data_IF_897505380477
#
_entry.id   IF_897505380477
#
_cell.length_a   1.000
_cell.length_b   1.000
_cell.length_c   1.000
_cell.angle_alpha   90.00
_cell.angle_beta   90.00
_cell.angle_gamma   90.00
#
_symmetry.space_group_name_H-M   'P 1'
#
loop_
_entity.id
_entity.type
_entity.pdbx_description
1 polymer ?
#
# COMPACT_ATOMS: atom_id res chain seq x y z
N UNK A 1 7.23 10.47 -25.86
CA UNK A 1 6.10 9.68 -24.28
C UNK A 1 6.70 10.61 -23.46
N UNK A 2 5.49 11.86 -22.99
CA UNK A 2 5.77 12.28 -21.42
C UNK A 2 5.02 10.99 -20.47
N UNK A 3 5.96 10.56 -19.66
CA UNK A 3 5.42 9.71 -18.61
C UNK A 3 5.22 10.69 -17.89
N UNK A 4 3.51 11.13 -17.76
CA UNK A 4 3.04 11.52 -16.72
C UNK A 4 3.01 11.55 -15.26
N UNK A 5 4.51 11.38 -14.56
CA UNK A 5 4.47 10.97 -13.19
C UNK A 5 3.42 11.67 -12.09
N UNK A 6 2.54 10.92 -11.92
CA UNK A 6 1.22 11.10 -11.24
C UNK A 6 2.46 11.52 -9.51
N UNK A 7 2.03 12.75 -9.25
CA UNK A 7 3.04 13.11 -8.11
C UNK A 7 1.98 11.94 -6.64
N UNK A 8 3.08 11.81 -6.40
CA UNK A 8 2.27 11.30 -4.60
C UNK A 8 0.89 11.75 -3.88
N UNK A 9 -0.37 11.53 -4.22
CA UNK A 9 -1.52 12.29 -3.91
C UNK A 9 -1.38 12.10 -2.33
N UNK A 10 -0.93 12.76 -1.47
CA UNK A 10 -1.40 12.61 0.09
C UNK A 10 -2.85 12.72 0.39
N UNK A 11 -3.59 13.27 -0.53
CA UNK A 11 -4.96 13.24 -0.37
C UNK A 11 -5.53 12.15 -0.34
N UNK A 12 -4.96 10.89 -1.12
CA UNK A 12 -5.49 9.73 -1.48
C UNK A 12 -5.93 8.84 -0.81
N UNK A 13 -7.12 8.42 -0.87
CA UNK A 13 -8.46 7.76 -0.29
C UNK A 13 -7.80 5.95 0.20
N UNK A 14 -6.90 5.55 -0.17
CA UNK A 14 -5.71 4.35 0.51
C UNK A 14 -5.48 5.05 1.38
N UNK A 15 -4.94 5.81 2.19
CA UNK A 15 -4.03 6.33 3.25
C UNK A 15 -5.79 6.62 4.44
N UNK A 16 -7.04 7.75 3.80
CA UNK A 16 -7.92 7.47 4.79
C UNK A 16 -8.45 5.94 5.27
N UNK A 17 -8.65 4.88 4.27
CA UNK A 17 -8.83 3.76 4.72
C UNK A 17 -8.07 2.97 5.32
N UNK A 18 -6.60 3.11 5.22
CA UNK A 18 -5.65 2.44 5.97
C UNK A 18 -5.52 3.34 7.85
N UNK A 19 -5.88 4.14 7.40
CA UNK A 19 -6.18 5.12 8.83
C UNK A 19 -7.32 4.77 9.62
N UNK A 20 -8.71 4.05 8.89
CA UNK A 20 -9.57 3.55 9.42
C UNK A 20 -9.14 1.78 10.33
N UNK A 21 -8.00 1.63 9.91
CA UNK A 21 -7.44 1.16 10.78
C UNK A 21 -7.99 -0.69 10.31
N UNK A 22 -8.47 -1.48 9.39
CA UNK A 22 -8.49 -3.16 9.39
C UNK A 22 -7.46 -3.65 9.93
N UNK A 23 -8.05 -4.71 10.63
CA UNK A 23 -7.27 -5.61 11.45
C UNK A 23 -6.12 -6.16 10.96
N UNK A 24 -5.67 -6.53 9.40
CA UNK A 24 -4.79 -6.60 8.59
C UNK A 24 -3.30 -5.91 9.02
N UNK A 25 -3.49 -4.42 8.45
CA UNK A 25 -3.05 -3.15 8.29
C UNK A 25 -2.50 -3.33 10.05
N UNK A 26 -3.42 -3.20 11.10
CA UNK A 26 -2.90 -2.98 11.84
C UNK A 26 -1.71 -4.20 12.46
N UNK A 27 -1.97 -5.45 12.21
CA UNK A 27 -0.50 -6.58 12.21
C UNK A 27 0.47 -5.96 11.27
N UNK A 28 0.38 -5.74 9.88
CA UNK A 28 1.24 -5.15 9.15
C UNK A 28 2.53 -3.62 9.88
N UNK A 29 1.43 -3.40 10.77
CA UNK A 29 2.19 -1.74 11.51
C UNK A 29 2.71 -2.10 12.69
N UNK A 30 1.86 -3.46 13.59
CA UNK A 30 3.07 -4.30 14.91
C UNK A 30 3.80 -4.89 14.61
N UNK A 31 4.36 -5.19 13.10
CA UNK A 31 5.60 -5.99 12.99
C UNK A 31 6.90 -4.98 12.55
N UNK A 32 7.53 -4.98 13.70
CA UNK A 32 8.91 -4.04 13.17
C UNK A 32 9.85 -4.25 11.77
N UNK A 33 9.70 -5.88 11.49
CA UNK A 33 10.50 -6.39 11.22
C UNK A 33 9.69 -6.53 9.15
N UNK A 34 8.74 -5.56 9.27
CA UNK A 34 8.35 -5.02 7.90
C UNK A 34 8.77 -3.88 7.22
N UNK A 35 9.42 -3.19 5.95
CA UNK A 35 9.29 -2.67 5.55
C UNK A 35 8.11 -1.88 4.71
N UNK A 36 8.13 -0.74 5.11
CA UNK A 36 6.55 -0.45 4.58
C UNK A 36 7.22 0.87 3.98
N UNK A 37 6.68 0.86 2.03
CA UNK A 37 7.18 1.76 1.44
C UNK A 37 5.97 2.29 1.02
N UNK A 38 5.47 3.64 0.46
CA UNK A 38 4.93 4.39 -0.42
C UNK A 38 5.46 4.24 -1.77
N UNK A 39 5.03 4.24 -2.70
CA UNK A 39 5.39 4.22 -4.04
C UNK A 39 4.58 5.31 -4.90
N UNK A 40 5.20 5.35 -6.33
CA UNK A 40 4.38 6.41 -7.30
C UNK A 40 2.22 5.84 -7.05
N UNK A 41 1.74 6.44 -7.91
CA UNK A 41 0.30 5.97 -7.69
C UNK A 41 -0.27 5.70 -6.42
N UNK A 42 0.38 5.98 -5.22
CA UNK A 42 0.15 5.61 -4.18
C UNK A 42 -0.05 4.03 -3.82
N UNK A 43 0.63 3.46 -4.32
CA UNK A 43 0.55 2.12 -3.78
C UNK A 43 1.72 1.55 -2.62
N UNK A 44 0.82 1.09 -1.93
CA UNK A 44 1.95 0.49 -0.69
C UNK A 44 2.56 -0.27 -0.81
N UNK A 45 3.90 -0.72 -1.15
CA UNK A 45 4.75 -1.88 -0.82
C UNK A 45 4.85 -2.40 0.44
N UNK A 46 4.83 -3.79 0.82
CA UNK A 46 5.79 -3.99 2.07
C UNK A 46 6.32 -5.19 2.22
N UNK A 47 7.85 -4.61 2.25
CA UNK A 47 8.72 -5.84 2.59
C UNK A 47 8.81 -6.71 3.44
N UNK A 48 9.46 -7.75 3.57
CA UNK A 48 10.08 -8.35 4.87
C UNK A 48 11.21 -9.15 4.39
N UNK A 49 12.82 -8.64 5.05
CA UNK A 49 14.51 -8.65 4.53
C UNK A 49 14.50 -8.29 3.20
N UNK A 50 13.92 -7.15 2.58
CA UNK A 50 14.17 -7.16 1.45
C UNK A 50 13.10 -7.88 0.50
N UNK A 51 12.75 -9.09 0.85
CA UNK A 51 11.32 -9.22 0.20
C UNK A 51 10.10 -8.73 -0.39
N UNK A 52 9.31 -8.72 -1.37
CA UNK A 52 8.24 -7.89 -1.64
C UNK A 52 7.72 -8.90 -0.99
N UNK A 53 6.74 -8.60 -0.26
CA UNK A 53 5.98 -9.73 0.52
C UNK A 53 4.22 -8.95 0.52
N UNK A 54 4.00 -8.09 0.33
CA UNK A 54 2.67 -7.37 0.03
C UNK A 54 2.67 -5.87 -0.91
N UNK A 55 1.52 -6.05 -1.60
CA UNK A 55 1.04 -4.77 -2.81
C UNK A 55 0.04 -4.26 -1.92
N UNK A 56 -0.24 -3.11 -1.46
CA UNK A 56 -1.66 -2.71 -1.47
C UNK A 56 -1.85 -1.41 -2.21
N UNK A 57 -2.93 -1.37 -3.06
CA UNK A 57 -3.34 -0.46 -3.50
C UNK A 57 -5.27 -0.46 -3.74
N UNK A 58 -5.31 0.94 -3.49
CA UNK A 58 -6.78 1.57 -3.50
C UNK A 58 -7.34 1.45 -5.43
N UNK A 59 -8.35 0.72 -5.51
CA UNK A 59 -8.72 0.65 -6.62
C UNK A 59 -10.00 1.52 -6.72
N UNK A 60 -10.00 2.68 -7.15
CA UNK A 60 -10.90 3.73 -7.49
C UNK A 60 -12.41 3.22 -8.42
N UNK A 61 -12.34 2.42 -8.98
CA UNK A 61 -13.14 1.98 -9.74
C UNK A 61 -14.56 1.02 -8.39
N UNK A 62 -13.77 0.51 -7.85
CA UNK A 62 -14.55 -0.52 -6.86
C UNK A 62 -14.60 -0.34 -5.64
N UNK A 63 -14.14 1.09 -5.44
CA UNK A 63 -13.91 1.63 -4.47
C UNK A 63 -14.03 0.82 -3.02
N UNK A 64 -12.44 -0.30 -3.16
CA UNK A 64 -12.15 -0.81 -2.27
C UNK A 64 -10.29 -0.75 -2.21
N UNK A 65 -9.84 -1.45 -1.41
CA UNK A 65 -8.71 -2.13 -1.12
C UNK A 65 -8.47 -3.31 -1.50
N UNK A 66 -7.56 -3.24 -2.59
CA UNK A 66 -6.66 -4.11 -2.92
C UNK A 66 -5.38 -4.47 -2.43
N UNK A 67 -5.69 -5.85 -2.27
CA UNK A 67 -3.99 -6.44 -1.56
C UNK A 67 -3.61 -7.69 -2.02
N UNK A 68 -2.47 -7.24 -2.36
CA UNK A 68 -1.95 -8.44 -3.38
C UNK A 68 -0.87 -9.11 -2.28
N UNK A 69 -0.64 -10.52 -1.83
CA UNK A 69 0.08 -10.79 -0.81
C UNK A 69 1.10 -11.97 -1.85
N UNK A 70 2.21 -11.64 -2.35
CA UNK A 70 3.16 -12.19 -2.58
C UNK A 70 3.61 -13.59 -1.81
N UNK A 71 2.91 -15.03 -1.95
CA UNK A 71 3.19 -16.08 -0.88
C UNK A 71 4.73 -16.50 -2.03
N UNK A 72 5.38 -16.93 -1.14
CA UNK A 72 6.62 -17.71 -1.96
C UNK A 72 6.72 -19.02 -1.84
#
# INVERSE_FOLDING_TARGET
MSVTFKNLKKDAVIFSELRKGPVWWEKFKADDSLYIEVRKDNNVNVYFEGGSIARIHYCSKHKKLQVFTHYK
#
